data_IF_325147061292
#
_entry.id   IF_325147061292
#
_cell.length_a   1.000
_cell.length_b   1.000
_cell.length_c   1.000
_cell.angle_alpha   90.00
_cell.angle_beta   90.00
_cell.angle_gamma   90.00
#
_symmetry.space_group_name_H-M   'P 1'
#
loop_
_entity.id
_entity.type
_entity.pdbx_description
1 polymer ?
#
# COMPACT_ATOMS: atom_id res chain seq x y z
N UNK A 1 -34.15 17.97 0.90
CA UNK A 1 -33.29 17.00 -0.60
C UNK A 1 -33.40 15.80 -0.26
N UNK A 2 -33.73 15.31 -1.55
CA UNK A 2 -33.75 13.74 -1.97
C UNK A 2 -32.75 13.53 -2.68
N UNK A 3 -32.31 11.95 -2.90
CA UNK A 3 -30.93 11.56 -3.27
C UNK A 3 -30.66 12.08 -4.43
N UNK A 4 -31.96 11.94 -5.36
CA UNK A 4 -31.84 12.09 -6.95
C UNK A 4 -31.99 13.70 -7.14
N UNK A 5 -32.21 14.83 -6.05
CA UNK A 5 -31.76 15.72 -6.14
C UNK A 5 -29.66 16.81 -5.98
N UNK A 6 -28.99 15.74 -5.61
CA UNK A 6 -27.98 16.15 -4.96
C UNK A 6 -27.14 15.89 -6.42
N UNK A 7 -26.28 16.94 -6.28
CA UNK A 7 -25.07 16.34 -7.66
C UNK A 7 -24.57 15.34 -7.08
N UNK A 8 -23.68 14.14 -7.86
CA UNK A 8 -22.35 13.12 -7.47
C UNK A 8 -21.64 13.62 -6.48
N UNK A 9 -20.81 15.29 -6.60
CA UNK A 9 -19.89 15.32 -5.39
C UNK A 9 -20.94 15.80 -3.88
N UNK A 10 -22.25 16.17 -3.85
CA UNK A 10 -22.89 16.39 -2.86
C UNK A 10 -23.14 14.91 -2.55
N UNK A 11 -23.82 13.94 -2.94
CA UNK A 11 -23.72 12.65 -2.53
C UNK A 11 -22.65 11.93 -2.13
N UNK A 12 -21.95 12.16 -2.97
CA UNK A 12 -20.72 11.57 -2.12
C UNK A 12 -20.24 12.21 -0.93
N UNK A 13 -20.23 13.83 -0.02
CA UNK A 13 -19.93 14.09 0.79
C UNK A 13 -20.79 13.51 1.76
N UNK A 14 -22.44 13.21 1.41
CA UNK A 14 -22.92 12.61 2.28
C UNK A 14 -23.04 11.09 2.73
N UNK A 15 -22.62 10.81 1.80
CA UNK A 15 -22.23 8.94 2.33
C UNK A 15 -21.19 9.48 2.74
N UNK A 16 -19.55 10.08 3.00
CA UNK A 16 -18.42 10.29 3.83
C UNK A 16 -19.58 10.85 5.45
N UNK A 17 -19.67 11.30 5.33
CA UNK A 17 -20.79 12.38 6.45
C UNK A 17 -21.54 11.43 7.37
N UNK A 18 -21.92 10.39 6.53
CA UNK A 18 -22.76 9.26 7.41
C UNK A 18 -22.07 8.28 7.32
N UNK A 19 -20.84 7.70 6.74
CA UNK A 19 -19.88 6.63 7.79
C UNK A 19 -18.93 7.62 8.99
N UNK A 20 -18.81 8.66 8.97
CA UNK A 20 -18.02 9.24 9.90
C UNK A 20 -18.77 9.83 11.18
N UNK A 21 -19.83 9.83 11.41
CA UNK A 21 -20.81 10.88 11.83
C UNK A 21 -20.73 9.50 13.43
N UNK A 22 -20.75 8.56 13.43
CA UNK A 22 -20.48 8.00 15.18
C UNK A 22 -19.16 7.75 15.30
N UNK A 23 -18.10 8.74 14.71
CA UNK A 23 -16.43 8.47 15.04
C UNK A 23 -16.00 7.20 15.24
N UNK A 24 -16.19 6.35 14.01
CA UNK A 24 -15.29 5.38 13.94
C UNK A 24 -13.94 5.00 14.22
N UNK A 25 -13.56 4.16 14.54
CA UNK A 25 -11.89 3.67 14.86
C UNK A 25 -11.05 3.88 13.49
N UNK A 26 -11.87 3.17 12.44
CA UNK A 26 -11.44 2.75 11.39
C UNK A 26 -12.65 3.35 10.05
N UNK A 27 -11.85 4.05 9.28
CA UNK A 27 -12.57 3.92 8.04
C UNK A 27 -12.21 3.29 6.69
N UNK A 28 -12.83 2.61 6.09
CA UNK A 28 -12.37 2.34 4.81
C UNK A 28 -13.26 2.96 3.38
N UNK A 29 -12.26 3.68 3.06
CA UNK A 29 -12.85 4.49 1.48
C UNK A 29 -12.05 3.47 0.22
N UNK A 30 -13.10 3.09 -0.61
CA UNK A 30 -12.87 1.92 -1.94
C UNK A 30 -13.10 3.27 -2.56
N UNK A 31 -12.62 3.48 -3.25
CA UNK A 31 -12.04 4.27 -4.65
C UNK A 31 -12.92 5.61 -4.48
N UNK A 32 -12.71 6.59 -3.37
CA UNK A 32 -13.44 8.37 -3.13
C UNK A 32 -13.97 8.74 -4.39
N UNK A 33 -12.71 9.05 -5.01
CA UNK A 33 -12.19 10.15 -5.71
C UNK A 33 -13.11 10.16 -7.42
N UNK A 34 -12.89 8.88 -7.62
CA UNK A 34 -13.56 8.93 -9.43
C UNK A 34 -14.55 10.00 -9.84
N UNK A 35 -14.00 10.31 -11.04
CA UNK A 35 -14.77 11.28 -11.66
C UNK A 35 -14.71 12.37 -11.10
N UNK A 36 -13.86 13.19 -10.19
CA UNK A 36 -13.52 14.46 -9.60
C UNK A 36 -12.61 14.68 -10.17
N UNK A 37 -12.66 15.64 -10.35
CA UNK A 37 -11.14 16.72 -11.19
C UNK A 37 -10.34 17.00 -9.72
N UNK A 38 -8.67 17.05 -9.66
CA UNK A 38 -7.71 17.07 -8.78
C UNK A 38 -8.13 17.63 -7.55
N UNK A 39 -8.76 19.10 -8.10
CA UNK A 39 -8.81 20.23 -6.69
C UNK A 39 -10.04 19.39 -5.83
N UNK A 40 -11.06 19.04 -6.41
CA UNK A 40 -12.17 18.32 -5.54
C UNK A 40 -12.00 16.76 -5.15
N UNK A 41 -11.16 15.97 -5.97
CA UNK A 41 -10.49 15.05 -5.08
C UNK A 41 -9.70 15.54 -3.88
N UNK A 42 -8.71 15.98 -3.78
CA UNK A 42 -8.20 16.60 -2.79
C UNK A 42 -8.63 17.41 -1.44
N UNK A 43 -9.65 17.89 -1.67
CA UNK A 43 -11.22 18.32 -0.61
C UNK A 43 -11.43 17.15 -0.16
N UNK A 44 -11.86 16.32 -0.89
CA UNK A 44 -12.16 14.75 -0.65
C UNK A 44 -11.40 14.67 0.56
N UNK A 45 -9.81 14.32 0.00
CA UNK A 45 -9.40 13.18 0.94
C UNK A 45 -8.24 13.97 2.04
N UNK A 46 -8.51 15.45 2.02
CA UNK A 46 -8.30 16.19 3.13
C UNK A 46 -9.32 16.13 4.29
N UNK A 47 -10.63 15.28 4.23
CA UNK A 47 -11.65 15.20 5.16
C UNK A 47 -10.86 14.06 5.75
N UNK A 48 -10.38 12.86 4.97
CA UNK A 48 -10.31 11.87 5.43
C UNK A 48 -8.71 11.66 6.42
N UNK A 49 -7.97 12.58 6.05
CA UNK A 49 -6.64 13.05 6.77
C UNK A 49 -7.38 14.34 7.74
N UNK A 50 -8.24 14.37 8.15
CA UNK A 50 -8.81 15.20 9.39
C UNK A 50 -9.34 14.00 10.30
N UNK A 51 -10.00 13.14 9.73
CA UNK A 51 -10.30 11.99 10.65
C UNK A 51 -8.92 11.29 11.27
N UNK A 52 -8.48 11.06 10.16
CA UNK A 52 -6.79 10.20 10.39
C UNK A 52 -6.09 10.94 11.84
N UNK A 53 -6.40 12.59 11.89
CA UNK A 53 -5.54 13.40 12.32
C UNK A 53 -6.50 13.21 14.32
N UNK A 54 -7.58 12.68 14.17
CA UNK A 54 -8.48 12.67 14.93
C UNK A 54 -7.95 11.11 16.06
N UNK A 55 -7.30 10.51 15.17
CA UNK A 55 -6.79 9.22 15.66
C UNK A 55 -7.81 8.01 15.49
N UNK A 56 -8.09 8.03 13.99
CA UNK A 56 -9.05 7.09 13.51
C UNK A 56 -8.08 6.39 12.60
N UNK A 57 -7.76 4.99 11.88
CA UNK A 57 -7.67 4.42 11.51
C UNK A 57 -8.19 4.92 9.99
N UNK A 58 -7.37 5.49 9.00
CA UNK A 58 -7.69 5.03 7.63
C UNK A 58 -7.45 4.59 6.70
N UNK A 59 -8.31 3.75 5.97
CA UNK A 59 -7.19 2.86 4.90
C UNK A 59 -8.42 3.26 3.63
N UNK A 60 -7.36 3.58 2.76
CA UNK A 60 -7.74 4.39 1.48
C UNK A 60 -7.35 3.54 0.23
N UNK A 61 -8.31 2.89 -0.55
CA UNK A 61 -8.01 2.01 -1.72
C UNK A 61 -8.32 3.24 -2.87
N UNK A 62 -7.47 3.09 -3.59
CA UNK A 62 -7.35 4.14 -4.68
C UNK A 62 -6.21 3.18 -6.28
N UNK A 63 -6.54 3.66 -7.35
CA UNK A 63 -5.63 3.26 -7.78
C UNK A 63 -4.90 4.80 -8.69
N UNK A 64 -4.79 5.76 -8.13
CA UNK A 64 -4.40 6.95 -8.19
C UNK A 64 -3.34 7.29 -7.58
N UNK A 65 -1.97 6.82 -7.25
CA UNK A 65 -0.79 7.08 -7.08
C UNK A 65 -0.60 8.34 -6.44
N UNK A 66 -0.69 9.33 -7.26
CA UNK A 66 -0.48 10.74 -7.27
C UNK A 66 -1.49 10.93 -6.08
N UNK A 67 -2.71 11.05 -5.77
CA UNK A 67 -3.72 11.06 -4.96
C UNK A 67 -3.08 10.60 -3.39
N UNK A 68 -2.94 9.42 -3.66
CA UNK A 68 -2.23 8.46 -2.50
C UNK A 68 -1.14 9.34 -2.19
N UNK A 69 -0.15 9.57 -2.66
CA UNK A 69 1.04 10.32 -2.36
C UNK A 69 1.10 11.56 -1.48
N UNK A 70 0.33 12.12 -1.89
CA UNK A 70 -0.35 13.52 -1.13
C UNK A 70 -0.92 13.60 -0.39
N UNK A 71 -1.53 12.62 0.61
CA UNK A 71 -2.81 11.74 1.88
C UNK A 71 -2.44 11.28 2.70
N UNK A 72 -1.75 10.37 2.04
CA UNK A 72 -1.50 8.88 2.92
C UNK A 72 0.00 9.05 3.63
N UNK A 73 0.47 8.48 4.69
CA UNK A 73 1.57 7.86 5.08
C UNK A 73 2.47 7.38 4.95
N UNK A 74 1.32 5.90 4.35
CA UNK A 74 1.99 4.36 3.91
C UNK A 74 1.34 4.36 3.18
N UNK A 75 1.57 3.24 2.23
CA UNK A 75 1.55 2.98 0.84
C UNK A 75 1.73 1.02 0.51
N UNK A 76 1.15 0.67 0.39
CA UNK A 76 0.87 -0.95 0.18
C UNK A 76 0.30 -1.06 -1.66
N UNK A 77 1.34 -1.27 -2.29
CA UNK A 77 1.33 -1.85 -3.58
C UNK A 77 0.62 -3.32 -3.88
N UNK A 78 -0.39 -3.60 -4.35
CA UNK A 78 -0.75 -4.53 -4.76
C UNK A 78 -0.67 -4.85 -6.31
N UNK A 79 -0.47 -6.52 -6.77
CA UNK A 79 -0.40 -6.86 -7.82
C UNK A 79 -0.98 -7.83 -8.18
N UNK A 80 -1.98 -8.20 -8.96
CA UNK A 80 -2.43 -9.13 -8.99
C UNK A 80 -3.93 -9.89 -7.99
N UNK A 81 -4.20 -8.65 -6.65
CA UNK A 81 -4.30 -9.31 -5.60
C UNK A 81 -3.46 -9.75 -5.05
N UNK A 82 -2.23 -9.49 -4.59
CA UNK A 82 -0.85 -9.92 -3.64
C UNK A 82 -0.72 -8.85 -3.75
N UNK A 83 -0.29 -8.37 -2.28
CA UNK A 83 0.66 -6.97 -1.83
C UNK A 83 1.88 -7.84 -1.85
N UNK A 84 2.64 -7.02 -2.53
CA UNK A 84 3.80 -6.75 -3.13
C UNK A 84 4.82 -5.70 -2.04
N UNK A 85 4.77 -4.78 -1.30
CA UNK A 85 5.52 -3.66 -0.98
C UNK A 85 4.53 -3.26 -0.12
N UNK A 86 5.00 -2.65 1.12
CA UNK A 86 4.80 -1.84 1.84
C UNK A 86 6.00 -0.75 1.89
N UNK A 87 5.16 0.74 1.75
CA UNK A 87 6.89 1.53 1.79
C UNK A 87 5.72 2.72 2.42
N UNK A 88 6.46 3.86 2.67
CA UNK A 88 6.41 5.18 3.50
C UNK A 88 5.97 5.85 2.42
N UNK A 89 5.78 7.19 2.04
CA UNK A 89 5.22 7.58 1.19
C UNK A 89 6.70 8.42 0.57
N UNK A 90 7.63 8.71 1.50
CA UNK A 90 8.63 9.51 1.40
C UNK A 90 9.16 8.52 0.64
N UNK A 91 9.18 7.25 0.78
CA UNK A 91 10.34 6.66 -0.22
C UNK A 91 10.12 6.74 -1.72
N UNK A 92 8.69 7.07 -2.00
CA UNK A 92 8.09 7.45 -3.18
C UNK A 92 9.18 8.87 -4.08
N UNK A 93 9.89 9.49 -3.45
CA UNK A 93 10.89 10.51 -3.36
C UNK A 93 11.82 9.75 -4.60
N UNK A 94 12.30 8.34 -4.39
CA UNK A 94 13.38 8.22 -5.18
C UNK A 94 13.21 6.62 -5.54
N UNK A 95 13.54 6.06 -6.70
CA UNK A 95 13.40 5.10 -6.78
C UNK A 95 13.80 3.98 -6.46
N UNK A 96 15.08 4.88 -5.96
CA UNK A 96 16.33 3.50 -5.38
C UNK A 96 15.64 2.87 -4.37
N UNK A 97 14.74 3.63 -2.76
CA UNK A 97 14.40 3.58 -1.80
C UNK A 97 13.20 2.25 -2.30
N UNK A 98 12.49 2.46 -3.21
CA UNK A 98 11.26 1.08 -3.57
C UNK A 98 11.95 -0.10 -3.90
N UNK A 99 11.84 -1.51 -3.41
CA UNK A 99 12.16 -2.38 -3.10
C UNK A 99 11.91 -3.28 -3.70
N UNK A 100 10.46 -3.74 -4.57
CA UNK A 100 9.59 -4.50 -5.40
C UNK A 100 9.97 -3.59 -6.60
N UNK A 101 10.58 -4.60 -7.96
CA UNK A 101 10.53 -4.66 -9.04
C UNK A 101 9.01 -3.76 -9.87
N UNK A 102 8.16 -4.42 -9.23
CA UNK A 102 6.72 -3.76 -9.82
C UNK A 102 6.58 -2.43 -9.19
N UNK A 103 6.81 -2.13 -8.11
CA UNK A 103 6.58 -0.75 -7.35
C UNK A 103 7.67 0.41 -8.13
N UNK A 104 8.84 -0.12 -8.33
CA UNK A 104 9.75 0.75 -9.10
C UNK A 104 8.94 0.76 -10.97
N UNK A 105 8.55 0.10 -11.48
CA UNK A 105 8.19 0.45 -12.16
C UNK A 105 6.87 1.29 -12.48
N UNK A 106 5.97 1.00 -11.53
CA UNK A 106 4.49 2.04 -11.34
C UNK A 106 5.02 3.49 -10.85
N UNK A 107 6.06 3.53 -10.20
CA UNK A 107 7.20 5.06 -10.29
C UNK A 107 7.15 5.10 -11.62
N UNK A 108 8.24 4.53 -12.36
CA UNK A 108 8.93 4.94 -13.91
C UNK A 108 7.41 5.32 -14.63
N UNK A 109 6.59 5.00 -14.79
CA UNK A 109 5.00 4.91 -14.84
C UNK A 109 4.53 6.16 -14.99
N UNK A 110 4.48 6.97 -13.71
CA UNK A 110 4.12 8.16 -13.78
C UNK A 110 4.73 9.41 -14.46
N UNK A 111 3.75 10.35 -14.58
CA UNK A 111 3.61 11.33 -15.51
C UNK A 111 5.47 12.51 -15.25
N UNK A 112 5.16 12.48 -14.03
CA UNK A 112 6.83 13.05 -13.42
C UNK A 112 7.92 12.75 -12.99
N UNK A 113 7.82 10.94 -13.74
CA UNK A 113 8.85 10.13 -13.65
C UNK A 113 9.66 9.62 -14.95
N UNK A 114 8.96 10.16 -16.24
CA UNK A 114 8.95 9.82 -17.87
C UNK A 114 7.87 9.10 -18.19
N UNK A 115 7.17 9.17 -17.88
CA UNK A 115 5.99 7.93 -17.73
C UNK A 115 6.48 6.99 -18.83
N UNK A 116 7.21 5.98 -18.42
CA UNK A 116 7.79 4.94 -19.01
C UNK A 116 6.78 3.61 -18.79
N UNK A 117 6.00 3.18 -19.72
CA UNK A 117 5.15 1.88 -18.81
C UNK A 117 5.86 0.69 -19.74
N UNK A 118 5.17 0.01 -18.11
CA UNK A 118 5.78 -1.31 -18.19
C UNK A 118 5.10 -2.61 -19.66
N UNK A 119 5.83 -3.00 -20.03
CA UNK A 119 5.29 -3.99 -21.06
C UNK A 119 4.58 -5.39 -20.35
N UNK A 120 3.74 -6.00 -21.16
CA UNK A 120 3.16 -7.12 -20.59
C UNK A 120 1.52 -6.69 -20.26
N UNK A 121 1.42 -7.96 -19.85
CA UNK A 121 -0.07 -7.51 -19.50
C UNK A 121 -0.67 -8.39 -17.95
N UNK A 122 -0.86 -8.03 -16.75
CA UNK A 122 -0.90 -8.73 -15.34
C UNK A 122 -1.94 -9.64 -15.95
N UNK A 123 -1.59 -10.89 -15.11
CA UNK A 123 -2.48 -12.51 -15.33
C UNK A 123 -3.10 -12.37 -14.47
N UNK A 124 -4.26 -12.89 -15.62
CA UNK A 124 -5.80 -13.28 -14.69
C UNK A 124 -5.75 -14.22 -13.21
N UNK A 125 -6.21 -13.72 -12.30
CA UNK A 125 -6.46 -14.30 -10.91
C UNK A 125 -6.39 -15.58 -11.11
N UNK A 126 -7.07 -16.39 -12.35
CA UNK A 126 -7.38 -17.83 -12.25
C UNK A 126 -6.31 -18.71 -12.99
N UNK A 127 -5.32 -17.90 -13.02
CA UNK A 127 -4.65 -18.23 -13.74
C UNK A 127 -2.41 -17.76 -13.56
N UNK A 128 -2.85 -17.25 -11.60
CA UNK A 128 -1.45 -16.61 -11.22
C UNK A 128 -0.59 -17.97 -10.77
N UNK A 129 0.06 -17.24 -11.21
CA UNK A 129 1.85 -18.46 -11.29
C UNK A 129 1.82 -18.97 -9.51
N UNK A 130 2.24 -19.87 -8.86
CA UNK A 130 2.40 -20.57 -7.42
C UNK A 130 3.77 -19.61 -7.10
N UNK A 131 4.37 -19.06 -7.44
CA UNK A 131 5.16 -17.45 -6.88
C UNK A 131 4.92 -16.59 -6.89
N UNK A 132 5.66 -15.63 -7.23
CA UNK A 132 6.15 -14.38 -7.37
C UNK A 132 4.89 -13.77 -9.11
N UNK A 133 3.77 -13.07 -8.83
CA UNK A 133 2.70 -12.91 -9.42
C UNK A 133 3.40 -11.81 -10.52
N UNK A 134 4.18 -11.28 -10.53
CA UNK A 134 4.59 -10.34 -11.06
C UNK A 134 5.89 -10.89 -11.87
N UNK A 135 6.35 -12.10 -11.63
CA UNK A 135 7.35 -12.87 -12.42
C UNK A 135 7.76 -12.87 -13.59
N UNK A 136 6.34 -13.01 -14.70
CA UNK A 136 6.37 -12.99 -15.89
C UNK A 136 6.99 -11.99 -17.12
N UNK A 137 6.91 -10.74 -15.54
CA UNK A 137 6.82 -9.73 -16.18
C UNK A 137 8.28 -8.71 -16.05
N UNK A 138 8.79 -9.41 -14.54
CA UNK A 138 9.69 -8.96 -14.01
C UNK A 138 11.51 -8.81 -14.47
N UNK A 139 11.86 -7.78 -14.61
CA UNK A 139 13.39 -7.99 -15.34
C UNK A 139 13.82 -8.84 -15.04
N UNK A 140 13.98 -8.67 -13.44
CA UNK A 140 15.08 -9.47 -12.16
C UNK A 140 14.49 -11.40 -12.26
N UNK A 141 13.49 -11.20 -12.77
CA UNK A 141 13.12 -12.99 -12.88
C UNK A 141 14.42 -14.08 -12.32
N UNK A 142 13.69 -14.74 -11.48
CA UNK A 142 14.64 -16.41 -11.41
C UNK A 142 13.83 -16.90 -11.05
N UNK A 143 14.46 -18.31 -11.50
CA UNK A 143 13.68 -19.76 -11.05
C UNK A 143 12.69 -19.49 -9.51
N UNK A 144 13.58 -19.32 -8.28
CA UNK A 144 13.66 -19.30 -7.45
C UNK A 144 12.23 -18.35 -7.20
N UNK A 145 11.47 -17.13 -7.99
CA UNK A 145 10.72 -16.63 -7.96
C UNK A 145 9.27 -17.53 -8.37
N UNK A 146 9.43 -18.37 -8.95
CA UNK A 146 8.27 -19.37 -8.78
C UNK A 146 8.20 -20.22 -7.94
N UNK A 147 8.72 -20.00 -6.75
CA UNK A 147 8.29 -20.60 -4.96
C UNK A 147 7.33 -19.64 -4.36
N UNK A 148 6.90 -19.94 -3.49
CA UNK A 148 6.33 -19.20 -2.16
C UNK A 148 7.19 -18.46 -1.94
N UNK A 149 7.28 -16.27 -2.28
CA UNK A 149 7.80 -15.73 -1.54
C UNK A 149 7.03 -15.11 -0.27
N UNK A 150 7.59 -15.19 0.61
CA UNK A 150 6.90 -14.27 2.06
C UNK A 150 7.64 -12.99 1.75
N UNK A 151 6.61 -12.39 2.31
CA UNK A 151 6.60 -11.00 2.94
C UNK A 151 7.27 -10.65 3.87
N UNK A 152 8.20 -9.61 3.69
CA UNK A 152 9.16 -9.56 4.55
C UNK A 152 9.66 -8.05 5.20
N UNK A 153 10.25 -7.77 6.14
CA UNK A 153 11.00 -6.80 6.52
C UNK A 153 12.14 -6.30 5.81
N UNK A 154 12.12 -4.88 4.97
CA UNK A 154 13.36 -4.66 4.43
C UNK A 154 13.28 -3.68 4.32
N UNK A 155 14.90 -2.74 4.37
CA UNK A 155 15.17 -1.77 4.39
C UNK A 155 14.02 -0.04 4.98
N UNK A 156 13.09 -0.57 6.32
CA UNK A 156 12.75 0.28 6.33
C UNK A 156 10.86 0.03 5.86
N UNK A 157 10.97 -0.90 5.32
CA UNK A 157 9.09 -1.35 5.08
C UNK A 157 8.94 -2.52 4.61
N UNK A 158 8.05 -3.29 3.87
CA UNK A 158 7.73 -4.97 3.62
C UNK A 158 8.12 -5.15 2.29
N UNK A 159 8.11 -6.34 1.94
CA UNK A 159 8.12 -6.27 0.60
C UNK A 159 8.10 -8.12 0.53
N UNK A 160 7.74 -8.56 -1.17
CA UNK A 160 7.28 -10.12 -1.42
C UNK A 160 8.18 -9.69 -2.49
N UNK A 161 9.57 -10.18 -2.21
CA UNK A 161 10.39 -10.06 -3.48
C UNK A 161 11.52 -10.61 -3.08
N UNK A 162 12.32 -11.83 -3.45
CA UNK A 162 13.73 -12.69 -3.40
C UNK A 162 14.83 -12.08 -3.64
N UNK A 163 14.64 -10.80 -4.39
CA UNK A 163 15.93 -9.55 -4.88
C UNK A 163 15.13 -8.58 -4.67
N UNK A 164 14.82 -7.77 -3.86
CA UNK A 164 14.70 -6.72 -3.65
C UNK A 164 15.40 -5.56 -3.73
N UNK A 165 15.20 -3.99 -4.23
CA UNK A 165 15.90 -2.97 -4.61
C UNK A 165 16.78 -3.50 -5.55
N UNK A 166 17.90 -2.60 -5.35
CA UNK A 166 18.77 -3.07 -6.97
C UNK A 166 19.97 -4.34 -6.28
N UNK A 167 19.80 -5.27 -5.07
CA UNK A 167 20.69 -6.22 -5.17
C UNK A 167 19.92 -7.61 -6.11
N UNK A 168 20.97 -7.96 -7.04
CA UNK A 168 21.30 -9.26 -7.71
C UNK A 168 21.18 -10.61 -6.78
N UNK A 169 21.60 -10.55 -5.65
CA UNK A 169 21.18 -11.86 -4.61
C UNK A 169 19.79 -12.10 -4.26
N UNK A 170 20.09 -13.32 -3.71
CA UNK A 170 18.76 -13.41 -3.10
C UNK A 170 19.00 -13.14 -1.41
N UNK A 171 17.54 -12.86 -1.14
CA UNK A 171 17.97 -12.26 0.45
C UNK A 171 17.91 -13.91 0.60
N UNK A 172 19.02 -13.73 2.20
CA UNK A 172 18.76 -15.12 2.61
C UNK A 172 17.37 -15.21 3.95
N UNK A 173 16.68 -16.19 3.99
CA UNK A 173 16.36 -17.07 4.39
C UNK A 173 14.54 -16.49 3.80
N UNK A 174 14.49 -16.17 2.50
CA UNK A 174 12.86 -15.51 2.17
C UNK A 174 12.29 -16.55 1.51
N UNK A 175 13.32 -17.69 1.29
CA UNK A 175 12.48 -18.52 0.39
C UNK A 175 12.27 -19.88 1.67
N UNK A 176 12.65 -19.64 2.92
CA UNK A 176 12.27 -20.27 3.98
C UNK A 176 11.77 -19.85 5.19
N UNK A 177 10.68 -18.97 5.02
CA UNK A 177 9.81 -18.43 5.79
C UNK A 177 9.13 -19.26 6.78
N UNK A 178 8.86 -19.02 8.02
CA UNK A 178 8.69 -19.95 9.13
C UNK A 178 7.40 -20.43 8.86
N UNK A 179 7.14 -21.94 8.71
CA UNK A 179 6.50 -22.51 8.35
C UNK A 179 5.16 -22.24 9.17
N UNK A 180 4.17 -20.84 9.23
CA UNK A 180 3.63 -20.79 10.18
C UNK A 180 2.60 -19.43 10.36
N UNK A 181 2.84 -18.35 9.01
CA UNK A 181 2.09 -17.41 8.88
C UNK A 181 0.94 -17.22 8.15
N UNK A 182 0.11 -18.64 8.00
CA UNK A 182 -1.00 -18.73 7.58
C UNK A 182 -1.96 -18.01 8.81
N UNK A 183 -2.30 -17.24 8.62
CA UNK A 183 -3.64 -16.25 9.08
C UNK A 183 -3.46 -16.36 10.20
N UNK A 184 -2.92 -14.94 11.05
CA UNK A 184 -3.38 -14.39 12.49
C UNK A 184 -1.60 -13.66 13.31
N UNK A 185 -2.05 -12.67 12.97
CA UNK A 185 -1.22 -11.75 13.42
C UNK A 185 -2.01 -11.46 14.36
N UNK A 186 -2.25 -11.52 15.71
CA UNK A 186 -3.07 -11.06 16.43
C UNK A 186 -2.03 -9.86 17.22
N UNK A 187 -2.86 -8.55 17.69
CA UNK A 187 -2.24 -7.70 17.99
C UNK A 187 -1.03 -7.48 19.25
N UNK A 188 -1.40 -9.06 20.26
CA UNK A 188 -0.34 -9.32 21.32
C UNK A 188 1.03 -9.29 20.78
N UNK A 189 1.53 -10.26 19.58
CA UNK A 189 2.55 -10.49 18.89
C UNK A 189 3.47 -9.39 18.78
N UNK A 190 2.49 -8.20 17.83
CA UNK A 190 3.77 -7.05 17.77
C UNK A 190 4.06 -6.56 18.91
N UNK A 191 3.50 -6.61 20.09
CA UNK A 191 4.00 -5.64 20.64
C UNK A 191 5.29 -6.43 21.61
N UNK A 192 5.91 -7.67 22.04
CA UNK A 192 6.35 -8.15 22.47
C UNK A 192 7.24 -8.45 22.08
N UNK A 193 8.13 -8.38 20.65
CA UNK A 193 9.19 -8.84 19.65
C UNK A 193 9.59 -6.98 19.48
N UNK A 194 8.88 -6.27 19.36
CA UNK A 194 9.61 -4.73 19.41
C UNK A 194 9.82 -4.04 20.85
N UNK A 195 9.62 -4.93 22.21
CA UNK A 195 10.06 -4.16 22.97
C UNK A 195 11.73 -5.16 23.46
N UNK A 196 11.29 -6.44 22.66
CA UNK A 196 12.95 -7.38 22.99
C UNK A 196 14.09 -6.39 22.76
N UNK A 197 13.90 -5.57 21.14
CA UNK A 197 14.82 -4.83 20.78
C UNK A 197 15.05 -3.02 21.03
N UNK A 198 15.42 -3.35 22.17
CA UNK A 198 15.35 -1.77 22.49
C UNK A 198 17.05 -1.23 21.87
N UNK A 199 16.37 -0.24 21.19
CA UNK A 199 17.21 1.12 21.38
C UNK A 199 16.72 1.90 19.78
N UNK A 200 15.36 2.69 19.67
CA UNK A 200 15.54 3.41 19.36
C UNK A 200 14.75 4.25 19.38
N UNK A 201 14.84 5.46 20.60
CA UNK A 201 14.22 6.75 20.59
C UNK A 201 13.51 7.57 19.61
N UNK A 202 12.25 7.44 19.37
CA UNK A 202 11.42 7.60 18.51
C UNK A 202 10.30 7.01 18.53
N UNK A 203 9.34 8.18 18.87
CA UNK A 203 7.98 7.89 19.26
C UNK A 203 6.98 7.37 18.63
N UNK A 204 7.31 5.54 17.98
CA UNK A 204 6.39 5.23 17.03
C UNK A 204 5.08 5.25 18.65
N UNK A 205 3.95 6.20 17.61
CA UNK A 205 2.67 5.76 18.78
C UNK A 205 2.11 4.63 17.90
N UNK A 206 1.64 3.27 18.21
CA UNK A 206 1.25 2.02 17.46
C UNK A 206 0.15 2.49 17.25
N UNK A 207 -0.34 2.62 15.83
CA UNK A 207 -1.72 2.74 15.60
C UNK A 207 -2.64 4.07 15.11
N UNK A 208 -2.00 5.13 16.29
CA UNK A 208 -3.25 6.35 16.46
C UNK A 208 -3.10 7.63 15.94
N UNK A 209 -2.35 8.13 14.94
CA UNK A 209 -2.25 8.79 15.01
C UNK A 209 -1.85 9.26 13.39
N UNK A 210 -1.26 7.97 11.93
CA UNK A 210 -0.39 8.07 10.95
C UNK A 210 -1.78 7.09 10.15
N UNK A 211 -2.38 7.70 9.00
CA UNK A 211 -2.91 7.13 7.70
C UNK A 211 -2.92 6.40 7.23
N UNK A 212 -3.15 5.33 7.01
CA UNK A 212 -2.72 3.94 6.00
C UNK A 212 -3.44 4.16 4.50
N UNK A 213 -2.87 4.16 3.28
CA UNK A 213 -3.12 4.09 2.07
C UNK A 213 -2.88 3.12 0.94
N UNK A 214 -3.44 2.53 0.40
CA UNK A 214 -3.33 1.72 -0.52
C UNK A 214 -3.28 2.04 -2.21
#
# INVERSE_FOLDING_TARGET
MYPFELSGGMARRVLIGTAVVEQPQLVIADEPTPGLHMEAALRVLSHFREIADQGAGVLLITHDLELALKTADKIVVFYAGTAVEEADTVDFNREAALRHPYTRALFRAMPEHGFAPEPGIQPYVRDLPEGCPYGPRCPKYKTECSKEVSYVPYQGGLVRCICPGDENEILPGILSGPAGLKGQMTSEQITSEQMASGQRSGEYNAWGKEGVSL
#
